data_IF_346673958486
#
_entry.id   IF_346673958486
#
_cell.length_a   1.000
_cell.length_b   1.000
_cell.length_c   1.000
_cell.angle_alpha   90.00
_cell.angle_beta   90.00
_cell.angle_gamma   90.00
#
_symmetry.space_group_name_H-M   'P 1'
#
loop_
_entity.id
_entity.type
_entity.pdbx_description
1 polymer ?
#
# COMPACT_ATOMS: atom_id res chain seq x y z
N UNK A 1 52.13 34.53 60.61
CA UNK A 1 52.76 35.88 60.44
C UNK A 1 53.37 35.88 59.20
N UNK A 2 52.79 36.81 58.32
CA UNK A 2 52.49 38.28 58.36
C UNK A 2 51.61 38.46 56.84
N UNK A 3 50.58 38.76 56.92
CA UNK A 3 49.57 39.88 56.18
C UNK A 3 50.22 40.12 54.90
N UNK A 4 49.42 40.00 53.33
CA UNK A 4 47.97 40.91 52.93
C UNK A 4 48.96 42.29 52.78
N UNK A 5 48.58 42.84 51.20
CA UNK A 5 48.65 43.83 50.76
C UNK A 5 47.63 43.93 49.43
N UNK A 6 46.32 44.23 49.10
CA UNK A 6 45.57 45.26 49.28
C UNK A 6 45.65 46.52 48.72
N UNK A 7 44.91 46.33 47.01
CA UNK A 7 44.20 47.00 45.96
C UNK A 7 44.77 48.15 45.42
N UNK A 8 44.57 48.19 44.36
CA UNK A 8 43.83 50.07 43.71
C UNK A 8 43.60 49.50 42.08
N UNK A 9 42.75 49.23 41.26
CA UNK A 9 42.03 50.84 41.19
C UNK A 9 40.52 50.55 40.93
N UNK A 10 39.52 51.19 40.99
CA UNK A 10 38.18 51.15 40.81
C UNK A 10 38.17 52.24 39.26
N UNK A 11 37.40 52.04 37.90
CA UNK A 11 36.49 52.91 38.42
C UNK A 11 35.45 52.25 37.61
N UNK A 12 34.57 53.20 37.18
CA UNK A 12 32.70 52.78 36.75
C UNK A 12 32.43 52.51 35.13
N UNK A 13 31.51 51.57 35.08
CA UNK A 13 30.83 51.67 34.13
C UNK A 13 29.62 51.28 34.30
N UNK A 14 28.57 51.62 34.77
CA UNK A 14 26.87 50.84 34.84
C UNK A 14 26.76 50.72 33.45
N UNK A 15 25.88 49.47 33.11
CA UNK A 15 24.42 49.19 32.76
C UNK A 15 24.12 47.92 32.52
N UNK A 16 22.73 47.33 33.08
CA UNK A 16 21.89 46.52 32.87
C UNK A 16 21.88 45.00 32.96
N UNK A 17 21.54 44.48 33.90
CA UNK A 17 21.37 43.23 33.27
C UNK A 17 19.87 42.88 32.52
N UNK A 18 19.64 41.94 31.93
CA UNK A 18 18.98 41.43 31.19
C UNK A 18 18.56 39.27 31.55
N UNK A 19 17.95 38.73 32.27
CA UNK A 19 17.84 37.50 32.41
C UNK A 19 17.24 36.29 30.88
N UNK A 20 18.22 35.41 30.81
CA UNK A 20 17.46 34.14 30.01
C UNK A 20 17.42 33.16 30.24
N UNK A 21 16.83 32.24 30.32
CA UNK A 21 16.14 31.21 30.93
C UNK A 21 16.33 30.86 29.83
N UNK A 22 17.40 29.66 30.28
CA UNK A 22 17.54 28.76 29.09
C UNK A 22 16.36 27.38 29.32
N UNK A 23 15.67 27.66 27.93
CA UNK A 23 14.73 26.39 28.23
C UNK A 23 15.55 25.78 27.22
N UNK A 24 15.33 24.29 27.34
CA UNK A 24 16.08 22.92 27.49
C UNK A 24 15.28 22.78 25.62
N UNK A 25 16.17 22.32 24.61
CA UNK A 25 15.95 22.00 23.34
C UNK A 25 15.42 20.55 23.96
N UNK A 26 14.47 20.07 23.06
CA UNK A 26 14.12 19.03 22.98
C UNK A 26 14.78 18.44 22.15
N UNK A 27 15.38 16.76 22.34
CA UNK A 27 16.03 16.34 21.14
C UNK A 27 15.79 16.41 19.67
N UNK A 28 16.39 17.11 18.97
CA UNK A 28 16.62 17.04 17.46
C UNK A 28 15.81 15.99 16.62
N UNK A 29 14.83 15.95 16.48
CA UNK A 29 14.07 15.52 15.21
C UNK A 29 15.11 15.21 14.32
N UNK A 30 15.32 13.84 14.10
CA UNK A 30 16.55 13.68 12.68
C UNK A 30 16.00 14.35 11.45
N UNK A 31 16.98 14.93 10.75
CA UNK A 31 16.93 15.33 9.31
C UNK A 31 15.81 14.84 8.29
N UNK A 32 14.64 14.97 8.57
CA UNK A 32 14.20 13.74 6.99
C UNK A 32 14.34 15.22 6.14
N UNK A 33 14.82 14.60 4.59
CA UNK A 33 14.39 15.67 3.75
C UNK A 33 13.37 16.33 3.28
N UNK A 34 13.00 16.95 3.59
CA UNK A 34 11.98 18.05 2.98
C UNK A 34 11.63 18.00 1.57
N UNK A 35 10.32 18.75 1.31
CA UNK A 35 10.17 18.91 -0.53
C UNK A 35 9.22 20.03 -0.57
N UNK A 36 9.70 20.34 -1.79
CA UNK A 36 8.74 21.74 -2.56
C UNK A 36 7.09 21.37 -2.40
N UNK A 37 5.92 21.74 -1.45
CA UNK A 37 4.99 21.63 -1.77
C UNK A 37 4.17 23.03 -2.81
N UNK A 38 3.82 22.54 -4.02
CA UNK A 38 3.09 23.27 -5.01
C UNK A 38 1.64 23.29 -4.86
N UNK A 39 1.22 24.49 -3.84
CA UNK A 39 0.10 24.77 -3.91
C UNK A 39 -0.86 25.15 -5.58
N UNK A 40 0.02 25.26 -6.41
CA UNK A 40 -0.70 25.64 -7.30
C UNK A 40 -1.40 24.97 -8.62
N UNK A 41 -0.19 23.77 -8.29
CA UNK A 41 -0.12 22.70 -9.32
C UNK A 41 -0.57 21.33 -8.64
N UNK A 42 -1.73 21.66 -8.24
CA UNK A 42 -2.50 20.38 -7.58
C UNK A 42 -1.81 19.87 -6.35
N UNK A 43 -1.46 20.52 -5.28
CA UNK A 43 -1.01 20.17 -4.04
C UNK A 43 -0.12 19.18 -4.23
N UNK A 44 1.05 19.35 -5.48
CA UNK A 44 1.87 18.25 -5.41
C UNK A 44 3.00 18.41 -4.63
N UNK A 45 4.00 17.25 -4.29
CA UNK A 45 5.42 17.56 -3.89
C UNK A 45 6.46 17.06 -4.87
N UNK A 46 6.77 18.24 -5.20
CA UNK A 46 8.36 18.18 -6.55
C UNK A 46 9.66 17.89 -5.26
N UNK A 47 10.29 17.69 -5.37
CA UNK A 47 11.21 16.92 -4.54
C UNK A 47 12.66 17.12 -5.73
N UNK A 48 12.80 17.68 -6.76
CA UNK A 48 13.64 17.93 -7.37
C UNK A 48 13.87 19.09 -7.31
N UNK A 49 13.37 20.10 -6.70
CA UNK A 49 13.49 21.71 -6.90
C UNK A 49 14.01 21.58 -5.19
N UNK A 50 15.49 22.37 -5.09
CA UNK A 50 15.78 23.34 -3.53
C UNK A 50 15.29 23.80 -3.21
N UNK A 51 15.10 24.13 -1.34
CA UNK A 51 14.09 25.17 -0.89
C UNK A 51 14.28 26.52 -1.74
N UNK A 52 15.34 27.40 -2.52
CA UNK A 52 15.30 28.37 -2.90
C UNK A 52 14.52 28.46 -4.47
N UNK A 53 14.91 27.39 -5.03
CA UNK A 53 13.56 27.25 -6.19
C UNK A 53 12.33 27.09 -6.29
N UNK A 54 11.55 26.69 -4.36
CA UNK A 54 10.71 26.52 -3.91
C UNK A 54 9.79 27.45 -4.13
N UNK A 55 10.99 28.54 -3.21
CA UNK A 55 10.31 29.54 -2.87
C UNK A 55 10.03 30.70 -4.20
N UNK A 56 11.03 30.70 -5.25
CA UNK A 56 11.07 30.85 -6.80
C UNK A 56 9.36 30.91 -7.40
N UNK A 57 8.99 29.62 -7.32
CA UNK A 57 7.96 29.17 -7.92
C UNK A 57 6.50 29.58 -7.09
N UNK A 58 6.57 29.86 -5.57
CA UNK A 58 5.63 30.40 -4.51
C UNK A 58 5.19 28.97 -3.92
N UNK A 59 6.44 27.49 -4.53
CA UNK A 59 5.82 26.83 -3.36
C UNK A 59 6.48 26.58 -1.95
N UNK A 60 5.78 25.97 -1.40
CA UNK A 60 5.58 25.56 0.42
C UNK A 60 6.89 24.64 0.78
N UNK A 61 8.35 25.02 1.11
CA UNK A 61 9.08 23.97 1.51
C UNK A 61 9.08 23.55 3.07
N UNK A 62 8.22 21.57 2.96
CA UNK A 62 7.66 21.66 4.22
C UNK A 62 8.38 20.00 4.25
N UNK A 63 8.95 19.34 5.24
CA UNK A 63 8.97 17.99 6.00
C UNK A 63 7.94 17.84 5.78
N UNK A 64 7.06 17.87 5.55
CA UNK A 64 5.65 16.83 5.37
C UNK A 64 5.94 16.93 4.01
N UNK A 65 6.08 17.49 2.94
CA UNK A 65 6.28 16.64 1.64
C UNK A 65 7.40 15.42 1.77
N UNK A 66 7.10 14.97 2.03
CA UNK A 66 8.29 13.59 2.13
C UNK A 66 8.73 12.84 0.72
N UNK A 67 9.51 13.52 0.22
CA UNK A 67 10.40 13.04 -0.52
C UNK A 67 11.23 11.84 -0.36
N UNK A 68 10.45 11.01 -0.06
CA UNK A 68 10.82 9.59 0.03
C UNK A 68 11.57 8.91 -1.46
N UNK A 69 12.38 9.20 -1.61
CA UNK A 69 13.23 8.45 -2.68
C UNK A 69 12.44 6.91 -3.19
N UNK A 70 11.45 7.15 -4.18
CA UNK A 70 10.80 6.21 -4.40
C UNK A 70 11.58 4.75 -4.51
N UNK A 71 11.29 3.83 -3.18
CA UNK A 71 12.19 2.68 -3.16
C UNK A 71 12.07 2.24 -4.57
N UNK A 72 13.22 2.02 -5.18
CA UNK A 72 13.00 0.78 -6.64
C UNK A 72 12.43 -0.09 -6.67
N UNK A 73 11.03 -0.40 -7.43
CA UNK A 73 10.35 -1.26 -7.41
C UNK A 73 11.17 -2.77 -6.83
N UNK A 74 10.69 -3.40 -5.91
CA UNK A 74 11.74 -4.59 -5.98
C UNK A 74 10.79 -5.90 -7.10
N UNK A 75 11.78 -6.27 -8.01
CA UNK A 75 10.47 -7.38 -8.78
C UNK A 75 11.30 -8.42 -8.50
N UNK A 76 12.34 -8.76 -7.49
CA UNK A 76 12.71 -10.02 -7.23
C UNK A 76 11.90 -10.81 -5.59
N UNK A 77 11.95 -12.33 -6.03
CA UNK A 77 10.88 -13.19 -5.10
C UNK A 77 9.79 -12.60 -5.07
N UNK A 78 8.71 -12.18 -6.22
CA UNK A 78 7.49 -11.96 -6.85
C UNK A 78 6.71 -12.53 -6.02
N UNK A 79 6.56 -13.48 -5.46
CA UNK A 79 5.77 -14.84 -4.70
C UNK A 79 6.26 -15.70 -3.95
N UNK A 80 5.80 -15.68 -2.58
CA UNK A 80 6.12 -16.69 -1.43
C UNK A 80 4.95 -16.86 -0.87
N UNK A 81 5.07 -18.76 -1.67
CA UNK A 81 3.55 -19.49 -1.26
C UNK A 81 3.97 -20.46 -0.01
N UNK A 82 3.29 -20.91 0.94
CA UNK A 82 2.62 -21.87 1.99
C UNK A 82 1.69 -22.77 2.11
N UNK A 83 1.81 -24.22 2.06
CA UNK A 83 0.66 -24.87 2.08
C UNK A 83 0.65 -25.01 3.80
N UNK A 84 -0.96 -24.66 3.98
CA UNK A 84 -1.12 -24.95 5.47
C UNK A 84 -1.84 -26.72 5.62
N UNK A 85 -1.32 -27.28 6.59
CA UNK A 85 -2.01 -29.20 6.98
C UNK A 85 -3.55 -28.91 6.90
N UNK A 86 -4.04 -27.80 7.29
CA UNK A 86 -5.90 -27.68 6.80
C UNK A 86 -6.18 -27.65 5.39
N UNK A 87 -5.18 -27.62 4.55
CA UNK A 87 -5.68 -27.33 3.04
C UNK A 87 -6.16 -25.91 2.50
N UNK A 88 -5.93 -25.10 3.44
CA UNK A 88 -5.33 -23.88 3.04
C UNK A 88 -3.91 -23.98 2.60
N UNK A 89 -3.81 -22.33 1.78
CA UNK A 89 -2.75 -22.06 1.46
C UNK A 89 -2.34 -20.11 2.01
N UNK A 90 -1.44 -19.58 2.10
CA UNK A 90 -0.92 -18.51 2.22
C UNK A 90 0.05 -18.01 1.04
N UNK A 91 -0.49 -17.40 0.47
CA UNK A 91 1.01 -16.38 -0.48
C UNK A 91 0.78 -15.17 -0.29
N UNK A 92 2.07 -14.28 -0.25
CA UNK A 92 2.16 -13.27 -0.46
C UNK A 92 2.76 -12.62 -1.71
N UNK A 93 2.43 -11.95 -2.52
CA UNK A 93 2.79 -11.14 -3.83
C UNK A 93 3.25 -9.80 -3.71
N UNK A 94 4.40 -10.03 -3.77
CA UNK A 94 5.67 -8.44 -4.09
C UNK A 94 5.23 -7.94 -5.21
N UNK A 95 3.99 -7.13 -5.17
CA UNK A 95 3.58 -6.31 -6.02
C UNK A 95 4.11 -4.61 -6.18
N UNK A 96 4.82 -4.72 -5.84
CA UNK A 96 5.90 -3.27 -4.93
C UNK A 96 5.64 -2.40 -6.31
N UNK A 97 5.88 -2.93 -7.85
CA UNK A 97 5.51 -2.16 -8.68
C UNK A 97 4.81 -1.94 -9.44
N UNK A 98 4.84 -0.45 -9.61
CA UNK A 98 3.87 0.25 -10.72
C UNK A 98 3.64 -0.01 -11.89
N UNK A 99 4.51 -0.38 -12.58
CA UNK A 99 3.96 -0.69 -13.66
C UNK A 99 3.86 -2.25 -14.48
N UNK A 100 3.92 -3.01 -13.52
CA UNK A 100 4.37 -4.42 -13.70
C UNK A 100 3.40 -5.32 -12.38
N UNK A 101 2.56 -6.09 -13.42
CA UNK A 101 1.76 -6.93 -13.07
C UNK A 101 2.58 -8.46 -12.34
N UNK A 102 2.27 -8.87 -11.25
CA UNK A 102 2.33 -10.25 -11.05
C UNK A 102 1.05 -11.20 -11.34
N UNK A 103 1.30 -12.35 -11.57
CA UNK A 103 0.33 -13.20 -11.85
C UNK A 103 0.66 -14.27 -11.23
N UNK A 104 -0.69 -14.68 -10.59
CA UNK A 104 -1.26 -16.33 -9.95
C UNK A 104 -2.08 -17.41 -10.72
N UNK A 105 -1.86 -18.41 -11.06
CA UNK A 105 -2.57 -19.51 -11.02
C UNK A 105 -2.92 -20.06 -9.95
N UNK A 106 -4.79 -20.47 -9.36
CA UNK A 106 -5.01 -20.47 -8.25
C UNK A 106 -4.97 -22.60 -8.37
N UNK A 107 -5.24 -23.07 -9.49
CA UNK A 107 -5.21 -24.07 -10.05
C UNK A 107 -3.40 -25.20 -9.63
N UNK A 108 -2.41 -24.06 -10.41
CA UNK A 108 -1.17 -24.26 -10.55
C UNK A 108 -0.50 -24.26 -9.30
N UNK A 109 -1.05 -23.60 -8.41
CA UNK A 109 -0.34 -22.73 -6.81
C UNK A 109 0.59 -22.02 -6.89
N UNK A 110 1.04 -21.63 -7.96
CA UNK A 110 1.92 -21.23 -8.27
C UNK A 110 1.96 -19.58 -9.33
N UNK A 111 2.90 -18.39 -9.16
CA UNK A 111 3.51 -17.55 -10.20
C UNK A 111 3.33 -18.11 -11.84
N UNK A 112 2.19 -17.45 -12.17
CA UNK A 112 2.24 -17.28 -13.82
C UNK A 112 2.98 -16.59 -14.58
N UNK A 113 3.62 -16.52 -15.70
CA UNK A 113 4.70 -15.62 -16.70
C UNK A 113 3.47 -15.77 -18.20
N UNK A 114 2.59 -14.78 -18.11
CA UNK A 114 1.87 -14.90 -19.37
C UNK A 114 2.47 -14.08 -20.05
N UNK A 115 3.23 -14.71 -21.65
CA UNK A 115 3.75 -13.70 -22.67
C UNK A 115 2.65 -12.89 -23.07
N UNK A 116 1.50 -12.58 -23.06
CA UNK A 116 0.37 -11.77 -23.55
C UNK A 116 -0.71 -12.42 -23.22
N UNK A 117 -0.57 -11.62 -21.79
CA UNK A 117 -1.87 -11.72 -20.42
C UNK A 117 -3.09 -11.39 -20.76
N UNK A 118 -3.40 -10.24 -21.81
CA UNK A 118 -4.99 -10.12 -22.38
C UNK A 118 -5.62 -11.65 -22.79
N UNK A 119 -4.85 -12.59 -23.54
CA UNK A 119 -5.04 -13.46 -23.74
C UNK A 119 -4.71 -14.91 -23.69
N UNK A 120 -4.02 -15.19 -22.51
CA UNK A 120 -3.86 -16.48 -21.92
C UNK A 120 -4.38 -17.19 -20.81
N UNK A 121 -4.28 -18.43 -21.01
CA UNK A 121 -4.65 -19.13 -20.15
C UNK A 121 -4.35 -19.76 -18.32
N UNK A 122 -3.17 -18.78 -18.45
CA UNK A 122 -2.17 -19.02 -17.66
C UNK A 122 -2.53 -18.21 -16.35
N UNK A 123 -3.26 -17.78 -16.30
CA UNK A 123 -3.24 -16.97 -14.70
C UNK A 123 -4.92 -16.68 -14.43
N UNK A 124 -5.03 -16.64 -13.04
CA UNK A 124 -6.20 -16.28 -12.67
C UNK A 124 -6.28 -14.89 -11.93
N UNK A 125 -5.26 -14.21 -11.34
CA UNK A 125 -5.36 -13.14 -10.94
C UNK A 125 -4.08 -12.53 -11.07
N UNK A 126 -4.37 -11.33 -11.42
CA UNK A 126 -3.18 -10.24 -11.17
C UNK A 126 -2.86 -9.34 -10.10
N UNK A 127 -2.16 -8.59 -9.93
CA UNK A 127 -1.49 -8.33 -8.62
C UNK A 127 -0.61 -6.99 -9.46
N UNK A 128 -0.82 -5.93 -8.83
CA UNK A 128 -0.27 -4.79 -8.94
C UNK A 128 -0.80 -3.55 -7.99
N UNK A 129 0.58 -3.30 -7.09
CA UNK A 129 0.29 -2.18 -5.91
C UNK A 129 -0.76 -2.87 -5.28
N UNK A 130 -2.05 -2.14 -4.81
CA UNK A 130 -3.25 -2.31 -4.27
C UNK A 130 -4.62 -3.34 -5.24
N UNK A 131 -4.22 -2.50 -6.24
CA UNK A 131 -4.90 -3.57 -7.44
C UNK A 131 -4.93 -4.90 -7.72
N UNK A 132 -6.23 -5.36 -7.71
CA UNK A 132 -6.17 -7.10 -8.24
C UNK A 132 -7.50 -7.22 -9.20
N UNK A 133 -6.70 -7.56 -10.07
CA UNK A 133 -7.48 -7.90 -11.76
C UNK A 133 -8.24 -9.54 -11.56
N UNK A 134 -8.54 -9.76 -12.22
CA UNK A 134 -9.41 -10.74 -12.76
C UNK A 134 -8.72 -11.25 -13.87
N UNK A 135 -8.86 -12.55 -14.57
CA UNK A 135 -8.78 -12.98 -15.93
C UNK A 135 -10.12 -13.03 -16.07
N UNK A 136 -11.03 -11.88 -16.71
CA UNK A 136 -12.59 -11.83 -16.98
C UNK A 136 -13.01 -10.57 -17.32
N UNK A 137 -13.57 -10.09 -18.29
CA UNK A 137 -14.11 -9.17 -18.16
C UNK A 137 -13.02 -8.16 -19.46
N UNK A 138 -12.94 -7.37 -18.70
CA UNK A 138 -11.86 -6.03 -20.40
C UNK A 138 -10.22 -6.75 -19.42
N UNK A 139 -9.95 -7.58 -18.57
CA UNK A 139 -8.37 -7.68 -17.80
C UNK A 139 -8.01 -8.86 -18.72
N UNK A 140 -8.76 -9.88 -19.52
CA UNK A 140 -7.95 -11.01 -19.74
C UNK A 140 -9.61 -11.89 -20.45
N UNK A 141 -8.93 -12.91 -21.63
CA UNK A 141 -10.06 -13.36 -22.40
C UNK A 141 -10.69 -14.36 -21.59
N UNK A 142 -10.47 -14.70 -20.57
CA UNK A 142 -11.31 -15.77 -20.01
C UNK A 142 -12.23 -15.47 -19.72
N UNK A 143 -13.02 -16.42 -18.50
CA UNK A 143 -14.32 -16.32 -17.63
C UNK A 143 -14.30 -16.36 -16.14
N UNK A 144 -12.85 -15.64 -15.39
CA UNK A 144 -12.84 -15.96 -14.60
C UNK A 144 -13.55 -14.72 -13.62
N UNK A 145 -14.27 -15.17 -12.76
CA UNK A 145 -15.47 -14.33 -11.81
C UNK A 145 -15.36 -14.17 -10.43
N UNK A 146 -15.62 -13.27 -9.64
CA UNK A 146 -15.33 -13.00 -8.27
C UNK A 146 -16.48 -12.90 -7.66
N UNK A 147 -16.98 -12.85 -6.73
CA UNK A 147 -17.84 -12.75 -5.68
C UNK A 147 -17.49 -12.62 -4.39
N UNK A 148 -17.70 -11.56 -3.40
CA UNK A 148 -17.06 -10.91 -2.19
C UNK A 148 -18.81 -11.46 -1.88
N UNK A 149 -18.44 -11.83 -0.23
CA UNK A 149 -19.44 -11.81 1.16
C UNK A 149 -18.54 -11.00 2.51
N UNK A 150 -19.42 -10.90 3.40
CA UNK A 150 -18.93 -10.25 4.64
C UNK A 150 -19.92 -11.30 5.68
N UNK A 151 -20.94 -12.26 5.27
CA UNK A 151 -21.85 -13.04 6.15
C UNK A 151 -20.96 -14.50 6.54
N UNK A 152 -20.14 -14.81 5.98
CA UNK A 152 -19.36 -15.96 6.83
C UNK A 152 -18.03 -15.66 6.52
N UNK A 153 -17.35 -16.09 7.54
CA UNK A 153 -15.76 -16.02 7.72
C UNK A 153 -15.23 -16.99 6.75
N UNK A 154 -14.01 -17.11 6.63
CA UNK A 154 -12.81 -17.68 5.74
C UNK A 154 -13.23 -19.23 6.25
N UNK A 155 -13.30 -19.56 7.59
CA UNK A 155 -13.24 -21.03 7.74
C UNK A 155 -15.08 -21.35 8.11
N UNK A 156 -15.66 -20.66 8.54
CA UNK A 156 -17.02 -21.40 8.14
C UNK A 156 -18.07 -21.39 6.65
N UNK A 157 -17.15 -20.58 5.53
CA UNK A 157 -17.66 -20.96 4.23
C UNK A 157 -16.97 -21.93 3.34
N UNK A 158 -17.99 -23.18 3.44
CA UNK A 158 -17.80 -24.19 2.88
C UNK A 158 -18.09 -24.59 1.38
N UNK A 159 -18.83 -23.82 1.23
CA UNK A 159 -19.97 -23.65 -0.13
C UNK A 159 -19.70 -21.99 -1.16
N UNK A 160 -19.24 -22.15 -2.33
CA UNK A 160 -20.04 -20.98 -2.77
C UNK A 160 -20.84 -20.67 -3.15
N UNK A 161 -21.17 -19.60 -3.28
CA UNK A 161 -22.18 -18.82 -3.42
C UNK A 161 -22.88 -18.76 -5.14
N UNK A 162 -24.39 -19.10 -5.44
CA UNK A 162 -24.64 -19.17 -6.42
C UNK A 162 -24.77 -17.99 -7.32
N UNK A 163 -24.75 -16.85 -6.72
CA UNK A 163 -24.66 -15.49 -7.50
C UNK A 163 -24.09 -14.70 -6.87
N UNK A 164 -23.72 -13.26 -7.61
CA UNK A 164 -22.90 -12.10 -6.55
C UNK A 164 -21.86 -12.11 -7.41
N UNK A 165 -21.24 -12.95 -8.57
CA UNK A 165 -20.06 -13.06 -9.58
C UNK A 165 -20.04 -11.47 -10.19
N UNK A 166 -18.93 -10.88 -10.27
CA UNK A 166 -18.05 -9.62 -10.95
C UNK A 166 -17.23 -10.25 -11.68
N UNK A 167 -16.45 -9.44 -12.83
CA UNK A 167 -15.79 -9.62 -13.57
C UNK A 167 -15.52 -8.21 -13.42
N UNK A 168 -14.24 -7.97 -13.92
CA UNK A 168 -13.65 -6.35 -13.98
C UNK A 168 -14.36 -5.61 -15.19
N UNK A 169 -14.45 -5.08 -14.90
CA UNK A 169 -15.50 -3.85 -16.36
C UNK A 169 -14.33 -2.59 -16.56
N UNK A 170 -14.77 -1.90 -17.56
CA UNK A 170 -14.80 -0.74 -17.73
C UNK A 170 -15.09 0.32 -16.45
N UNK A 171 -14.16 1.10 -16.34
CA UNK A 171 -14.20 2.45 -15.33
C UNK A 171 -15.88 3.21 -15.05
N UNK A 172 -16.32 3.14 -14.54
CA UNK A 172 -17.71 3.69 -14.05
C UNK A 172 -17.94 5.16 -13.48
N UNK A 173 -18.68 5.97 -13.73
CA UNK A 173 -19.03 7.39 -13.17
C UNK A 173 -18.78 7.49 -11.76
N UNK A 174 -17.62 7.15 -11.05
CA UNK A 174 -17.38 7.23 -9.50
C UNK A 174 -15.92 7.88 -9.42
N UNK A 175 -15.32 8.15 -8.58
CA UNK A 175 -14.26 9.61 -8.07
C UNK A 175 -12.72 8.63 -8.46
N UNK A 176 -13.14 7.39 -8.63
CA UNK A 176 -11.27 6.90 -9.31
C UNK A 176 -11.47 7.02 -11.05
N UNK A 177 -10.31 6.78 -11.20
CA UNK A 177 -9.87 6.63 -12.84
C UNK A 177 -9.41 5.13 -13.13
N UNK A 178 -9.69 4.46 -12.08
CA UNK A 178 -9.01 2.83 -12.68
C UNK A 178 -10.35 2.26 -12.63
N UNK A 179 -10.00 1.21 -14.10
CA UNK A 179 -11.08 0.14 -14.28
C UNK A 179 -11.87 -0.46 -12.72
N UNK A 180 -13.17 -0.89 -12.94
CA UNK A 180 -13.65 -1.59 -11.87
C UNK A 180 -13.45 -3.09 -11.35
N UNK A 181 -12.27 -2.93 -11.38
CA UNK A 181 -11.72 -4.11 -10.99
C UNK A 181 -12.11 -5.43 -10.09
N UNK A 182 -13.01 -6.44 -9.97
CA UNK A 182 -14.07 -7.25 -9.08
C UNK A 182 -13.47 -6.97 -7.30
N UNK A 183 -12.10 -6.92 -6.98
CA UNK A 183 -11.49 -6.65 -6.00
C UNK A 183 -11.80 -4.86 -5.35
N UNK A 184 -11.82 -4.03 -6.27
CA UNK A 184 -12.14 -2.54 -5.89
C UNK A 184 -13.47 -2.23 -6.09
N UNK A 185 -14.72 -2.90 -6.44
CA UNK A 185 -15.73 -2.70 -6.78
C UNK A 185 -16.73 -3.11 -6.76
N UNK A 186 -18.00 -3.27 -6.30
CA UNK A 186 -18.48 -1.82 -5.32
C UNK A 186 -17.77 -1.06 -4.04
N UNK A 187 -16.79 -1.94 -3.89
CA UNK A 187 -16.21 -1.60 -2.73
C UNK A 187 -14.74 -2.13 -2.79
N UNK A 188 -13.85 -1.23 -2.57
CA UNK A 188 -12.69 -1.71 -2.25
C UNK A 188 -12.65 -2.79 -1.09
N UNK A 189 -11.33 -4.16 -1.20
CA UNK A 189 -10.66 -4.82 -0.16
C UNK A 189 -10.60 -4.18 1.15
N UNK A 190 -9.98 -3.18 1.05
CA UNK A 190 -9.26 -2.36 2.34
C UNK A 190 -10.46 -1.24 2.62
N UNK A 191 -10.00 -0.57 3.92
CA UNK A 191 -10.41 0.09 4.81
C UNK A 191 -9.13 1.35 3.90
N UNK A 192 -9.46 2.54 3.84
CA UNK A 192 -8.45 3.64 3.55
C UNK A 192 -8.47 4.94 4.81
N UNK A 193 -7.37 5.06 5.45
CA UNK A 193 -6.98 5.60 6.39
C UNK A 193 -6.78 6.92 5.57
N UNK A 194 -7.59 8.31 5.80
CA UNK A 194 -7.05 9.31 4.72
C UNK A 194 -5.75 10.35 6.01
N UNK A 195 -5.36 10.46 7.11
CA UNK A 195 -4.86 10.95 7.94
C UNK A 195 -3.36 10.26 7.73
N UNK A 196 -3.39 8.81 7.95
CA UNK A 196 -2.26 8.00 7.97
C UNK A 196 -1.63 7.60 6.74
N UNK A 197 -2.74 7.27 5.67
CA UNK A 197 -2.93 6.82 4.13
C UNK A 197 -2.12 5.51 4.40
N UNK A 198 -3.10 4.77 5.31
CA UNK A 198 -3.01 3.04 5.20
C UNK A 198 -4.08 2.61 5.22
N UNK A 199 -3.90 1.20 4.14
CA UNK A 199 -4.81 0.24 3.65
C UNK A 199 -5.15 -0.50 4.90
N UNK A 200 -6.05 -0.50 5.44
CA UNK A 200 -6.27 -2.03 6.39
C UNK A 200 -7.36 -3.07 5.26
N UNK A 201 -6.94 -3.90 5.40
CA UNK A 201 -7.81 -5.02 5.02
C UNK A 201 -9.42 -5.31 5.71
N UNK A 202 -10.21 -5.15 4.73
CA UNK A 202 -11.58 -5.35 5.73
C UNK A 202 -12.16 -6.99 5.81
N UNK A 203 -12.66 -7.46 6.71
CA UNK A 203 -12.97 -9.12 6.96
C UNK A 203 -13.88 -9.61 5.91
N UNK A 204 -13.16 -9.35 4.98
CA UNK A 204 -14.66 -10.14 3.51
C UNK A 204 -13.48 -11.32 3.05
N UNK A 205 -14.20 -12.35 2.92
CA UNK A 205 -14.16 -13.36 1.74
C UNK A 205 -14.22 -13.30 0.33
N UNK A 206 -13.83 -13.44 -0.53
CA UNK A 206 -13.90 -13.30 -1.96
C UNK A 206 -14.10 -15.02 -2.77
N UNK A 207 -14.92 -15.31 -3.73
CA UNK A 207 -14.50 -16.39 -4.01
C UNK A 207 -14.72 -15.97 -5.54
N UNK A 208 -13.58 -16.89 -6.00
CA UNK A 208 -13.18 -16.97 -7.82
C UNK A 208 -13.62 -18.48 -8.09
N UNK A 209 -14.33 -17.79 -9.12
CA UNK A 209 -14.28 -19.11 -10.17
C UNK A 209 -13.07 -19.09 -11.35
N UNK A 210 -12.02 -19.84 -10.75
CA UNK A 210 -10.65 -19.74 -11.41
C UNK A 210 -10.91 -20.39 -13.48
N UNK A 211 -9.98 -19.78 -14.18
CA UNK A 211 -9.66 -20.22 -15.65
C UNK A 211 -10.18 -21.67 -15.72
N UNK A 212 -9.58 -22.87 -15.12
CA UNK A 212 -10.04 -24.04 -15.13
C UNK A 212 -11.56 -24.38 -14.80
N UNK A 213 -12.35 -23.41 -14.01
CA UNK A 213 -13.65 -23.86 -13.37
C UNK A 213 -13.77 -24.06 -12.19
N UNK A 214 -12.71 -24.25 -11.36
CA UNK A 214 -12.29 -24.68 -10.09
C UNK A 214 -12.56 -23.81 -8.91
N UNK A 215 -13.53 -23.57 -7.86
CA UNK A 215 -13.98 -22.35 -7.38
C UNK A 215 -13.04 -22.09 -6.41
N UNK A 216 -12.20 -21.07 -6.03
CA UNK A 216 -11.72 -21.03 -4.92
C UNK A 216 -11.84 -19.83 -3.35
N UNK A 217 -12.39 -20.05 -2.76
CA UNK A 217 -12.27 -18.94 -1.30
C UNK A 217 -10.92 -18.23 -1.23
N UNK A 218 -10.88 -16.97 -0.89
CA UNK A 218 -9.50 -16.40 -0.35
C UNK A 218 -9.86 -14.99 0.76
N UNK A 219 -9.02 -14.66 1.57
CA UNK A 219 -9.25 -13.62 2.37
C UNK A 219 -7.77 -13.26 2.48
N UNK A 220 -7.72 -11.37 2.20
CA UNK A 220 -6.98 -10.54 2.33
C UNK A 220 -6.34 -10.60 3.67
N UNK A 221 -5.03 -10.69 3.91
CA UNK A 221 -4.37 -10.10 5.43
C UNK A 221 -3.83 -9.09 5.27
N UNK A 222 -3.25 -9.00 4.55
CA UNK A 222 -2.12 -7.66 4.68
C UNK A 222 -1.90 -7.02 3.32
N UNK A 223 -1.02 -5.67 3.28
CA UNK A 223 -1.02 -5.43 2.21
C UNK A 223 0.71 -4.77 2.39
N UNK A 224 1.35 -4.59 4.00
CA UNK A 224 2.99 -4.43 3.49
C UNK A 224 3.57 -5.57 4.38
N UNK A 225 4.65 -5.44 4.02
CA UNK A 225 5.71 -6.78 4.65
C UNK A 225 5.81 -6.31 6.15
N UNK A 226 6.83 -7.23 6.96
CA UNK A 226 7.42 -6.92 8.08
C UNK A 226 7.80 -5.30 8.54
N UNK A 227 8.65 -5.04 7.43
CA UNK A 227 8.91 -3.60 7.65
C UNK A 227 8.18 -2.47 7.25
N UNK A 228 6.54 -2.49 6.70
CA UNK A 228 6.07 -1.59 6.45
C UNK A 228 6.23 -1.52 4.98
N UNK A 229 6.89 -1.90 4.12
CA UNK A 229 6.69 -1.49 3.08
C UNK A 229 5.56 -2.10 2.46
N UNK A 230 4.95 -1.13 1.46
CA UNK A 230 3.38 -1.40 0.84
C UNK A 230 3.77 -2.15 -0.55
N UNK A 231 2.92 -2.86 -0.76
CA UNK A 231 2.72 -3.56 -2.12
C UNK A 231 3.15 -5.40 -1.86
N UNK A 232 3.05 -5.62 -0.01
CA UNK A 232 3.67 -6.98 -0.56
C UNK A 232 1.95 -7.26 -0.18
N UNK A 233 1.12 -7.91 -0.99
CA UNK A 233 -0.20 -7.93 -0.82
C UNK A 233 0.29 -9.75 0.17
N UNK A 234 -0.55 -10.12 0.97
CA UNK A 234 -0.86 -11.37 1.86
C UNK A 234 -2.07 -11.55 1.82
N UNK A 235 -2.50 -12.97 1.70
CA UNK A 235 -3.84 -13.32 1.64
C UNK A 235 -4.06 -14.89 1.98
N UNK A 236 -5.04 -15.44 2.88
CA UNK A 236 -5.36 -16.99 2.78
C UNK A 236 -6.19 -17.26 1.41
N UNK A 237 -6.37 -18.84 0.97
CA UNK A 237 -7.06 -19.21 -0.07
C UNK A 237 -7.03 -20.52 0.25
N UNK A 238 -8.13 -21.29 -0.29
CA UNK A 238 -8.35 -22.69 -0.49
C UNK A 238 -9.28 -22.91 -1.05
N UNK A 239 -9.30 -24.27 -2.24
CA UNK A 239 -10.27 -24.68 -2.75
C UNK A 239 -11.92 -24.84 -1.82
N UNK A 240 -12.88 -24.24 -2.66
CA UNK A 240 -14.02 -24.34 -2.01
C UNK A 240 -14.78 -25.03 -3.01
N UNK A 241 -16.09 -26.29 -2.63
CA UNK A 241 -17.01 -26.84 -2.92
C UNK A 241 -18.18 -25.43 -3.72
N UNK A 242 -18.28 -26.03 -5.29
CA UNK A 242 -18.85 -25.28 -6.08
C UNK A 242 -20.66 -25.07 -5.41
N UNK A 243 -20.85 -24.05 -6.05
CA UNK A 243 -22.75 -24.02 -5.54
C UNK A 243 -23.71 -25.11 -6.00
N UNK A 244 -24.19 -25.24 -5.08
CA UNK A 244 -24.87 -26.28 -5.19
C UNK A 244 -26.34 -26.09 -6.48
N UNK A 245 -26.75 -27.29 -7.29
CA UNK A 245 -27.62 -27.25 -8.36
C UNK A 245 -28.90 -26.56 -7.86
#
# INVERSE_FOLDING_TARGET
MLLTQLNQVLYFAFLSALLSIGVSCAPSIEDKPGGCYLINDGHKCDCALSTDECGAVFGIWTERCECEEETPCDSSDPFTHVEHDDGSSTTTVNASCEENWVYLNLSEKAEATPDTPDDSEEWDLGFQRFKIKSNGGISGSRNVVVAMTSEATFDELEEAPAMGYLSDAEDSEDEGEDPDFAFLAPEPWYDYDQETHILTPKDQVYIVQSVSGDYFKLQILDYYDDAGTSGYLKFKWATIMAPAE
#
